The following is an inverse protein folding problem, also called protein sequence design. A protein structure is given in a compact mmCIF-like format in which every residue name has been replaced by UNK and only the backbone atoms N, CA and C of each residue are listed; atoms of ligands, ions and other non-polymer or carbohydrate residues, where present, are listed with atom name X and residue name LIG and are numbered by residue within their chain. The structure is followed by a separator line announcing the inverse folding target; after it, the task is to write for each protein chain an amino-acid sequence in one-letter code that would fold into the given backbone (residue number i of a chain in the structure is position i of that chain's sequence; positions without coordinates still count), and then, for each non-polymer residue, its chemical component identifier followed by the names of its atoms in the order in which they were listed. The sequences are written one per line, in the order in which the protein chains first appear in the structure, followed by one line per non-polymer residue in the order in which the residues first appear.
data_IF_987891410069
#
_entry.id   IF_987891410069
#
_cell.length_a   1.000
_cell.length_b   1.000
_cell.length_c   1.000
_cell.angle_alpha   90.00
_cell.angle_beta   90.00
_cell.angle_gamma   90.00
#
_symmetry.space_group_name_H-M   'P 1'
#
loop_
_entity.id
_entity.type
_entity.pdbx_description
1 polymer ?
#
# COMPACT_ATOMS: atom_id res chain seq x y z
N UNK A 1 23.17 27.51 -30.14
CA UNK A 1 21.71 28.04 -29.91
C UNK A 1 21.09 26.69 -29.70
N UNK A 2 21.72 25.70 -30.43
CA UNK A 2 20.87 23.99 -29.74
C UNK A 2 20.84 23.74 -28.18
N UNK A 3 22.42 23.55 -28.48
CA UNK A 3 22.80 22.89 -27.22
C UNK A 3 22.58 23.38 -25.62
N UNK A 4 21.98 24.94 -25.39
CA UNK A 4 21.51 25.26 -24.52
C UNK A 4 19.92 24.74 -24.00
N UNK A 5 19.01 24.58 -25.01
CA UNK A 5 17.81 24.13 -25.42
C UNK A 5 18.00 22.77 -25.02
N UNK A 6 18.75 21.97 -25.08
CA UNK A 6 19.38 20.59 -24.62
C UNK A 6 19.31 20.21 -23.51
N UNK A 7 20.48 21.03 -22.97
CA UNK A 7 20.98 20.88 -21.76
C UNK A 7 19.24 21.21 -20.51
N UNK A 8 18.43 21.98 -21.09
CA UNK A 8 17.41 22.87 -20.73
C UNK A 8 16.19 21.88 -20.31
N UNK A 9 16.27 20.98 -21.25
CA UNK A 9 15.13 19.64 -21.76
C UNK A 9 15.65 19.02 -20.54
N UNK A 10 17.35 18.35 -20.54
CA UNK A 10 17.64 17.52 -19.74
C UNK A 10 17.46 17.72 -18.61
N UNK A 11 17.79 19.11 -17.55
CA UNK A 11 17.32 19.39 -16.55
C UNK A 11 16.06 18.89 -16.00
N UNK A 12 15.08 19.55 -16.80
CA UNK A 12 13.78 19.39 -16.84
C UNK A 12 13.15 17.76 -16.68
N UNK A 13 13.95 16.41 -17.64
CA UNK A 13 13.20 15.97 -17.79
C UNK A 13 14.17 14.75 -16.14
N UNK A 14 15.63 15.61 -15.77
CA UNK A 14 15.42 14.76 -13.86
C UNK A 14 15.25 15.72 -13.35
N UNK A 15 14.51 16.65 -13.32
CA UNK A 15 13.92 17.34 -12.43
C UNK A 15 12.43 16.81 -11.88
N UNK A 16 11.95 16.44 -13.21
CA UNK A 16 10.51 15.04 -13.16
C UNK A 16 10.71 14.00 -12.81
N UNK A 17 11.66 13.31 -12.96
CA UNK A 17 12.00 11.87 -11.97
C UNK A 17 12.31 12.15 -10.37
N UNK A 18 12.64 12.83 -9.95
CA UNK A 18 13.05 12.94 -8.62
C UNK A 18 11.80 13.18 -7.98
N UNK A 19 10.42 13.52 -8.46
CA UNK A 19 9.17 13.80 -7.98
C UNK A 19 8.31 12.82 -6.91
N UNK A 20 8.57 11.50 -8.28
CA UNK A 20 8.17 10.29 -8.09
C UNK A 20 8.74 9.33 -6.89
N UNK A 21 8.57 9.06 -5.43
CA UNK A 21 8.74 8.61 -4.33
C UNK A 21 7.74 8.21 -3.76
N UNK A 22 7.39 6.99 -4.45
CA UNK A 22 6.66 5.82 -4.19
C UNK A 22 7.23 4.64 -3.19
N UNK A 23 7.01 4.36 -1.97
CA UNK A 23 7.75 3.15 -1.52
C UNK A 23 7.06 2.00 -2.30
N UNK A 24 7.68 0.91 -2.84
CA UNK A 24 7.56 -0.62 -3.11
C UNK A 24 8.01 -1.16 -1.93
N UNK A 25 6.55 -2.19 -1.79
CA UNK A 25 7.01 -2.90 -0.98
C UNK A 25 6.08 -4.09 -1.10
N UNK A 26 6.62 -5.06 0.05
CA UNK A 26 6.08 -6.66 -0.68
C UNK A 26 5.77 -7.77 0.83
N UNK A 27 4.93 -8.00 1.21
CA UNK A 27 4.64 -8.92 2.66
C UNK A 27 4.99 -10.83 2.11
N UNK A 28 5.06 -10.73 0.61
CA UNK A 28 5.14 -12.05 0.81
C UNK A 28 3.88 -12.96 0.47
N UNK A 29 4.13 -14.70 1.02
CA UNK A 29 2.84 -15.23 0.78
C UNK A 29 2.06 -14.53 2.39
N UNK A 30 0.57 -15.02 1.88
CA UNK A 30 -0.34 -14.86 3.09
C UNK A 30 -0.88 -15.65 3.93
N UNK A 31 -1.49 -16.14 4.83
CA UNK A 31 -2.35 -17.29 5.76
C UNK A 31 -2.45 -18.18 4.99
N UNK A 32 -3.51 -17.84 3.60
CA UNK A 32 -4.45 -18.55 2.91
C UNK A 32 -3.23 -19.18 1.66
N UNK A 33 -3.52 -20.57 1.52
CA UNK A 33 -2.73 -20.99 0.18
C UNK A 33 -3.01 -20.40 -0.66
N UNK A 34 -2.39 -20.33 -1.77
CA UNK A 34 -2.18 -19.88 -3.10
C UNK A 34 -2.17 -18.62 -3.55
N UNK A 35 -2.44 -17.52 -2.25
CA UNK A 35 -2.94 -16.23 -2.08
C UNK A 35 -1.22 -15.57 -1.73
N UNK A 36 -0.86 -14.41 -2.46
CA UNK A 36 0.71 -13.93 -2.35
C UNK A 36 0.10 -11.97 -2.29
N UNK A 37 0.85 -11.39 -1.79
CA UNK A 37 0.75 -10.15 -1.64
C UNK A 37 1.98 -9.81 -2.47
N UNK A 38 1.97 -9.46 -4.28
CA UNK A 38 3.25 -9.36 -4.98
C UNK A 38 3.31 -8.28 -5.13
N UNK A 39 2.59 -6.85 -4.91
CA UNK A 39 2.99 -5.77 -5.09
C UNK A 39 2.31 -4.84 -4.42
N UNK A 40 2.94 -3.79 -3.50
CA UNK A 40 2.68 -2.85 -2.63
C UNK A 40 3.31 -1.53 -3.03
N UNK A 41 1.75 -0.30 -3.02
CA UNK A 41 2.70 0.94 -3.40
C UNK A 41 1.82 2.02 -2.12
N UNK A 42 2.91 2.60 -1.99
CA UNK A 42 2.48 3.56 -0.81
C UNK A 42 2.86 5.37 -1.44
N UNK A 43 2.16 6.34 -0.56
CA UNK A 43 2.22 7.54 -0.45
C UNK A 43 1.62 8.64 0.89
N UNK A 44 2.31 9.00 0.27
CA UNK A 44 1.81 10.45 2.26
C UNK A 44 1.60 11.96 1.31
N UNK A 45 0.89 12.27 1.64
CA UNK A 45 -0.01 13.52 1.15
C UNK A 45 -0.17 13.82 2.83
N UNK A 46 -0.59 15.47 2.91
CA UNK A 46 -1.21 16.29 3.94
C UNK A 46 -2.45 16.41 4.28
N UNK A 47 -3.17 15.87 5.00
CA UNK A 47 -4.42 16.23 5.39
C UNK A 47 -5.05 17.57 5.12
N UNK A 48 -6.24 17.67 4.52
CA UNK A 48 -6.93 19.02 3.87
C UNK A 48 -6.69 20.02 4.67
N UNK A 49 -7.16 19.73 6.05
CA UNK A 49 -7.53 20.39 7.28
C UNK A 49 -6.87 20.56 8.35
N UNK A 50 -5.49 19.93 8.11
CA UNK A 50 -4.50 19.35 9.26
C UNK A 50 -3.17 18.96 8.78
N UNK A 51 -2.29 20.22 9.03
CA UNK A 51 -0.88 19.83 8.58
C UNK A 51 0.39 18.69 10.03
N UNK A 52 -0.23 19.03 10.90
CA UNK A 52 -0.06 18.42 11.85
C UNK A 52 -0.57 16.34 11.37
N UNK A 53 -1.14 16.09 10.41
CA UNK A 53 -1.64 14.64 10.08
C UNK A 53 -1.57 14.49 8.80
N UNK A 54 -0.63 13.46 8.62
CA UNK A 54 -0.60 13.18 7.42
C UNK A 54 -1.31 11.71 6.83
N UNK A 55 -1.68 12.01 5.53
CA UNK A 55 -2.32 10.36 4.92
C UNK A 55 -1.36 9.45 4.39
N UNK A 56 -1.02 8.78 4.95
CA UNK A 56 -0.40 7.39 4.26
C UNK A 56 -1.77 6.47 3.38
N UNK A 57 -1.87 6.77 2.01
CA UNK A 57 -2.20 6.07 1.17
C UNK A 57 -1.56 4.61 0.72
N UNK A 58 -2.01 3.15 0.64
CA UNK A 58 -1.70 2.32 0.56
C UNK A 58 -2.26 1.80 -0.76
N UNK A 59 -2.14 0.65 -1.44
CA UNK A 59 -2.60 0.04 -2.58
C UNK A 59 -1.84 -1.71 -2.54
N UNK A 60 -2.60 -2.27 -2.50
CA UNK A 60 -1.58 -3.98 -3.01
C UNK A 60 -2.30 -4.83 -3.96
N UNK A 61 -1.43 -5.61 -4.64
CA UNK A 61 -1.65 -6.32 -4.99
C UNK A 61 -1.63 -7.86 -4.45
N UNK A 62 -3.06 -8.68 -4.11
CA UNK A 62 -3.31 -9.93 -3.69
C UNK A 62 -3.57 -10.96 -5.30
N UNK A 63 -2.58 -11.37 -5.50
CA UNK A 63 -2.36 -12.51 -6.58
C UNK A 63 -2.88 -13.96 -5.88
N UNK A 64 -3.48 -14.65 -6.74
CA UNK A 64 -3.86 -16.56 -6.85
C UNK A 64 -2.84 -16.90 -7.73
N UNK A 65 -1.76 -17.23 -6.76
CA UNK A 65 -1.00 -18.48 -7.63
C UNK A 65 -1.44 -19.68 -7.68
N UNK A 66 -3.02 -20.18 -7.02
CA UNK A 66 -2.95 -21.57 -7.12
C UNK A 66 -4.26 -22.03 -7.86
N UNK A 67 -4.24 -23.27 -8.19
CA UNK A 67 -5.04 -24.18 -9.37
C UNK A 67 -6.50 -23.67 -9.62
N UNK A 68 -7.40 -22.63 -8.54
CA UNK A 68 -8.53 -22.79 -7.47
C UNK A 68 -8.73 -21.18 -7.28
N UNK A 69 -9.91 -21.27 -7.81
CA UNK A 69 -10.38 -20.09 -7.16
C UNK A 69 -10.66 -19.39 -5.34
N UNK A 70 -10.06 -18.63 -4.98
CA UNK A 70 -10.38 -18.25 -3.77
C UNK A 70 -11.14 -17.40 -3.26
N UNK A 71 -12.34 -17.63 -2.03
CA UNK A 71 -13.02 -16.64 -1.97
C UNK A 71 -12.63 -16.33 -0.85
N UNK A 72 -12.41 -14.67 -0.56
CA UNK A 72 -12.05 -13.76 0.21
C UNK A 72 -12.93 -13.35 0.80
N UNK A 73 -13.28 -13.35 2.10
CA UNK A 73 -14.00 -12.29 2.74
C UNK A 73 -13.51 -11.04 3.60
N UNK A 74 -12.36 -10.55 3.80
CA UNK A 74 -11.76 -10.01 4.23
C UNK A 74 -10.50 -9.62 4.38
N UNK A 75 -9.79 -8.71 4.32
CA UNK A 75 -8.47 -8.28 3.93
C UNK A 75 -8.26 -7.17 5.01
N UNK A 76 -7.27 -7.47 6.20
CA UNK A 76 -6.90 -6.55 7.07
C UNK A 76 -5.20 -6.25 7.16
N UNK A 77 -5.09 -4.84 6.58
CA UNK A 77 -3.51 -4.50 6.97
C UNK A 77 -3.05 -4.46 8.01
N UNK A 78 -2.24 -5.25 8.92
CA UNK A 78 -1.95 -5.03 10.37
C UNK A 78 -0.78 -4.06 10.45
N UNK A 79 -1.17 -2.66 10.85
CA UNK A 79 -0.71 -1.98 11.48
C UNK A 79 0.44 -2.27 12.43
N UNK A 80 1.36 -0.96 12.21
CA UNK A 80 2.90 -1.06 13.39
C UNK A 80 2.52 -0.33 14.67
N UNK A 81 2.98 -1.01 15.34
CA UNK A 81 2.95 -0.62 17.16
C UNK A 81 3.80 1.30 16.70
N UNK A 82 2.88 1.58 16.82
CA UNK A 82 3.63 3.15 16.28
C UNK A 82 2.54 4.02 17.44
N UNK A 83 3.10 5.06 17.72
CA UNK A 83 2.41 6.16 18.58
C UNK A 83 1.92 7.09 17.29
N UNK A 84 2.38 7.42 16.45
CA UNK A 84 2.42 8.12 15.71
C UNK A 84 0.77 7.41 14.98
N UNK A 85 0.65 6.74 14.94
CA UNK A 85 -0.62 5.81 13.89
C UNK A 85 -1.91 6.50 14.66
N UNK A 86 -2.91 7.22 13.90
CA UNK A 86 -4.36 7.54 14.81
C UNK A 86 -5.46 6.77 14.39
N UNK A 87 -5.30 5.93 13.03
CA UNK A 87 -6.18 5.05 12.65
C UNK A 87 -6.42 3.72 13.72
N UNK A 88 -7.41 3.16 13.88
CA UNK A 88 -7.43 1.97 14.63
C UNK A 88 -7.54 0.90 13.68
N UNK A 89 -7.22 -0.28 14.45
CA UNK A 89 -6.76 -1.31 13.42
C UNK A 89 -8.24 -1.73 13.22
N UNK A 90 -9.31 -1.90 13.21
CA UNK A 90 -10.41 -2.21 13.03
C UNK A 90 -10.92 -1.11 11.61
N UNK A 91 -10.54 0.15 11.57
CA UNK A 91 -10.97 0.79 10.18
C UNK A 91 -9.92 0.97 9.18
N UNK A 92 -8.94 -0.38 8.96
CA UNK A 92 -8.14 -0.45 8.13
C UNK A 92 -8.73 -1.60 7.78
N UNK A 93 -9.51 -2.94 8.45
CA UNK A 93 -10.30 -3.78 7.79
C UNK A 93 -11.40 -3.69 6.63
N UNK A 94 -11.44 -4.61 5.57
CA UNK A 94 -11.81 -4.31 4.90
C UNK A 94 -12.87 -5.52 4.07
N UNK A 95 -14.07 -5.38 3.79
CA UNK A 95 -14.71 -6.70 3.74
C UNK A 95 -15.19 -6.38 2.16
N UNK A 96 -15.09 -7.60 1.81
CA UNK A 96 -14.27 -8.08 0.26
C UNK A 96 -15.46 -9.11 -0.42
N UNK A 97 -15.60 -9.96 0.05
CA UNK A 97 -16.42 -10.99 0.04
C UNK A 97 -16.99 -11.35 -1.55
N UNK A 98 -15.16 -11.59 -2.41
CA UNK A 98 -15.46 -11.61 -3.61
C UNK A 98 -14.45 -12.92 -3.88
N UNK A 99 -14.33 -13.18 -5.22
CA UNK A 99 -13.51 -14.68 -5.70
C UNK A 99 -12.44 -13.81 -5.84
N UNK A 100 -10.95 -14.34 -5.79
CA UNK A 100 -10.12 -14.13 -6.64
C UNK A 100 -9.54 -15.30 -7.59
N UNK A 101 -9.85 -15.57 -8.53
CA UNK A 101 -9.72 -16.61 -9.96
C UNK A 101 -8.22 -16.79 -9.86
N UNK A 102 -8.38 -18.08 -10.19
CA UNK A 102 -6.65 -18.92 -10.28
C UNK A 102 -6.28 -17.77 -11.58
N UNK A 103 -4.76 -17.90 -10.70
CA UNK A 103 -4.06 -17.03 -11.90
C UNK A 103 -4.39 -15.38 -11.93
N UNK A 104 -5.47 -15.17 -11.18
CA UNK A 104 -5.89 -13.51 -11.42
C UNK A 104 -5.04 -12.83 -10.33
N UNK A 105 -5.32 -11.47 -10.01
CA UNK A 105 -5.12 -11.02 -9.11
C UNK A 105 -6.36 -9.41 -8.52
N UNK A 106 -6.38 -8.95 -7.41
CA UNK A 106 -7.38 -7.87 -7.26
C UNK A 106 -6.64 -7.03 -5.81
N UNK A 107 -6.47 -5.71 -6.43
CA UNK A 107 -6.26 -4.45 -5.82
C UNK A 107 -6.95 -4.35 -4.75
N UNK A 108 -6.13 -3.98 -3.42
CA UNK A 108 -6.72 -3.60 -1.96
C UNK A 108 -5.77 -2.33 -1.81
N UNK A 109 -7.01 -1.49 -1.31
CA UNK A 109 -6.30 -0.10 -1.18
C UNK A 109 -6.88 0.53 0.64
N UNK A 110 -6.29 1.08 0.38
CA UNK A 110 -7.03 2.15 1.73
C UNK A 110 -5.97 3.39 1.96
N UNK A 111 -6.34 3.86 3.50
CA UNK A 111 -5.63 5.41 4.23
C UNK A 111 -5.66 4.95 5.51
N UNK A 112 -4.39 5.61 6.48
CA UNK A 112 -3.97 5.45 7.71
C UNK A 112 -3.23 6.88 7.98
N UNK A 113 -3.82 7.55 8.93
CA UNK A 113 -3.55 8.63 9.62
C UNK A 113 -2.60 8.43 10.36
N UNK A 114 -1.47 9.92 10.45
CA UNK A 114 -0.75 9.69 11.02
C UNK A 114 -0.13 11.02 11.46
N UNK A 115 -0.14 10.76 12.78
CA UNK A 115 0.17 12.22 13.58
C UNK A 115 1.81 12.69 13.19
N UNK A 116 2.41 13.70 12.81
CA UNK A 116 3.52 13.96 12.51
C UNK A 116 3.95 15.17 13.14
N UNK A 117 3.08 15.77 13.66
CA UNK A 117 3.80 17.25 14.02
C UNK A 117 4.78 17.11 14.91
N UNK A 118 5.64 18.08 14.21
CA UNK A 118 7.25 18.36 14.70
C UNK A 118 8.44 17.83 13.95
N UNK A 119 8.27 16.66 13.00
CA UNK A 119 8.65 15.52 12.43
C UNK A 119 9.74 16.28 10.89
N UNK A 120 10.85 15.64 10.77
CA UNK A 120 10.79 16.37 9.66
C UNK A 120 10.32 15.35 8.67
N UNK A 121 10.55 15.72 7.09
CA UNK A 121 9.86 15.19 6.03
C UNK A 121 10.76 13.64 6.00
N UNK A 122 11.96 13.83 6.00
CA UNK A 122 12.67 12.70 6.20
C UNK A 122 12.37 11.59 7.12
N UNK A 123 11.98 12.05 8.43
CA UNK A 123 11.37 10.94 9.53
C UNK A 123 10.17 10.60 8.98
N UNK A 124 8.88 11.42 8.26
CA UNK A 124 8.09 11.05 8.17
C UNK A 124 8.05 10.08 7.05
N UNK A 125 8.97 9.77 5.66
CA UNK A 125 9.15 9.32 4.64
C UNK A 125 9.72 7.87 5.11
N UNK A 126 10.11 7.82 6.51
CA UNK A 126 11.09 6.41 6.82
C UNK A 126 9.45 5.85 7.84
N UNK A 127 8.68 6.21 7.83
CA UNK A 127 7.38 5.59 8.93
C UNK A 127 7.05 4.79 7.96
N UNK A 128 7.21 3.17 8.07
CA UNK A 128 6.40 1.87 7.76
C UNK A 128 5.30 1.71 8.59
N UNK A 129 3.93 2.48 8.22
CA UNK A 129 2.66 2.09 9.53
C UNK A 129 2.30 1.09 8.84
N UNK A 130 2.15 0.18 7.97
CA UNK A 130 2.11 -1.52 8.40
C UNK A 130 3.15 -2.17 7.63
N UNK A 131 2.66 -3.43 8.55
CA UNK A 131 3.99 -4.59 8.65
C UNK A 131 3.43 -5.87 8.27
N UNK A 132 2.49 -5.95 7.87
CA UNK A 132 1.94 -7.63 7.57
C UNK A 132 0.53 -6.99 6.80
N UNK A 133 -0.06 -7.78 5.80
CA UNK A 133 -1.60 -8.30 5.70
C UNK A 133 -2.46 -9.54 5.65
N UNK A 134 -3.39 -9.32 6.73
CA UNK A 134 -3.74 -10.49 7.03
C UNK A 134 -5.31 -10.73 6.13
N UNK A 135 -5.15 -11.79 5.50
CA UNK A 135 -6.17 -12.55 4.41
C UNK A 135 -7.39 -12.95 5.56
N UNK A 136 -8.63 -13.38 5.50
CA UNK A 136 -9.86 -14.07 5.75
C UNK A 136 -10.29 -14.54 4.44
N UNK A 137 -10.05 -16.20 4.58
CA UNK A 137 -11.21 -17.05 3.48
C UNK A 137 -11.65 -17.73 3.58
N UNK A 138 -12.62 -18.17 2.94
CA UNK A 138 -13.69 -19.77 3.49
C UNK A 138 -13.13 -20.71 2.70
N UNK A 139 -12.51 -21.62 2.92
CA UNK A 139 -12.22 -22.64 2.12
C UNK A 139 -13.33 -23.29 1.44
N UNK A 140 -12.98 -23.85 0.20
CA UNK A 140 -13.55 -24.30 -0.66
C UNK A 140 -13.46 -25.49 -0.56
N UNK A 141 -14.82 -26.59 0.42
CA UNK A 141 -14.71 -27.75 0.50
C UNK A 141 -14.06 -28.58 -0.91
N UNK A 142 -13.64 -29.10 -0.89
CA UNK A 142 -13.67 -30.37 -2.17
C UNK A 142 -14.56 -31.14 -1.82
N UNK A 143 -15.24 -31.00 -3.01
CA UNK A 143 -16.17 -31.86 -3.69
C UNK A 143 -15.93 -33.65 -3.36
#
# INVERSE_FOLDING_TARGET
MEKNLSYALLIITVGILIGFSGNIWSCGPVQVEGLLVVEGVSSMGLAENNSSVTIYTYEFTLYNSGQEDVYVTSVEPILADSPYILTSQDSVLQDINGYVEAGSSMNVGGTVELFTEGMSKEEIMDLEPIVNVRVSSTETMPI
#
